data_IF_497532641764
#
_entry.id   IF_497532641764
#
_cell.length_a   1.000
_cell.length_b   1.000
_cell.length_c   1.000
_cell.angle_alpha   90.00
_cell.angle_beta   90.00
_cell.angle_gamma   90.00
#
_symmetry.space_group_name_H-M   'P 1'
#
loop_
_entity.id
_entity.type
_entity.pdbx_description
1 polymer ?
#
# COMPACT_ATOMS: atom_id res chain seq x y z
N UNK A 1 49.76 -12.33 3.77
CA UNK A 1 50.28 -11.26 3.20
C UNK A 1 49.29 -10.51 2.05
N UNK A 2 48.88 -9.11 2.58
CA UNK A 2 47.93 -8.60 1.65
C UNK A 2 48.83 -7.79 1.17
N UNK A 3 48.14 -8.13 -0.25
CA UNK A 3 48.09 -7.22 -1.88
C UNK A 3 47.02 -6.45 -1.81
N UNK A 4 47.55 -4.89 -2.13
CA UNK A 4 46.41 -3.96 -2.89
C UNK A 4 46.39 -3.79 -4.35
N UNK A 5 45.19 -4.20 -5.20
CA UNK A 5 45.48 -4.14 -6.73
C UNK A 5 44.64 -2.34 -6.69
N UNK A 6 45.19 -1.34 -7.73
CA UNK A 6 44.18 -0.79 -8.15
C UNK A 6 42.83 -1.35 -9.33
N UNK A 7 41.94 -0.78 -8.42
CA UNK A 7 40.52 -0.95 -9.27
C UNK A 7 39.66 -0.40 -8.46
N UNK A 8 38.56 0.13 -9.83
CA UNK A 8 37.19 0.79 -9.66
C UNK A 8 36.31 0.59 -9.33
N UNK A 9 35.57 0.66 -8.28
CA UNK A 9 34.31 -0.11 -7.91
C UNK A 9 32.75 0.82 -7.87
N UNK A 10 32.26 0.53 -8.06
CA UNK A 10 30.56 1.36 -8.37
C UNK A 10 29.69 0.84 -7.04
N UNK A 11 29.41 1.57 -6.09
CA UNK A 11 28.51 1.83 -4.85
C UNK A 11 27.04 1.92 -5.25
N UNK A 12 25.45 1.61 -5.78
CA UNK A 12 24.70 1.51 -5.27
C UNK A 12 24.43 2.10 -3.91
N UNK A 13 23.77 3.24 -3.96
CA UNK A 13 22.63 3.90 -2.81
C UNK A 13 21.70 4.10 -2.95
N UNK A 14 20.82 3.01 -2.18
CA UNK A 14 19.46 2.58 -2.42
C UNK A 14 18.80 3.96 -1.42
N UNK A 15 17.49 4.04 -2.03
CA UNK A 15 16.70 5.28 -1.10
C UNK A 15 16.69 4.90 0.58
N UNK A 16 16.80 6.02 0.81
CA UNK A 16 16.35 6.33 2.70
C UNK A 16 14.68 5.36 2.52
N UNK A 17 14.54 4.73 3.78
CA UNK A 17 13.57 4.71 3.91
C UNK A 17 12.67 5.14 5.50
N UNK A 18 11.43 5.43 5.47
CA UNK A 18 11.12 5.84 6.89
C UNK A 18 10.40 4.45 7.49
N UNK A 19 10.92 3.65 8.57
CA UNK A 19 9.85 2.62 8.84
C UNK A 19 8.28 2.61 9.38
N UNK A 20 7.31 2.24 8.81
CA UNK A 20 5.87 2.80 8.18
C UNK A 20 5.47 1.29 9.32
N UNK A 21 4.47 1.23 9.69
CA UNK A 21 3.33 0.36 9.86
C UNK A 21 2.26 -0.09 8.08
N UNK A 22 2.18 -0.84 8.53
CA UNK A 22 1.64 -1.25 6.91
C UNK A 22 0.16 -1.40 7.18
N UNK A 23 -0.92 -0.85 6.94
CA UNK A 23 -2.22 -1.03 7.30
C UNK A 23 -3.51 -1.62 6.98
N UNK A 24 -4.21 -2.33 7.92
CA UNK A 24 -4.76 -3.73 8.27
C UNK A 24 -6.55 -3.36 9.07
N UNK A 25 -7.13 -4.52 9.09
CA UNK A 25 -8.27 -4.54 9.47
C UNK A 25 -8.06 -4.12 11.38
N UNK A 26 -7.25 -4.21 11.64
CA UNK A 26 -6.59 -3.85 13.23
C UNK A 26 -6.67 -2.80 13.14
N UNK A 27 -6.35 -1.56 11.87
CA UNK A 27 -5.36 -0.33 11.79
C UNK A 27 -6.38 0.07 12.73
N UNK A 28 -6.48 1.36 13.80
CA UNK A 28 -7.56 2.10 14.82
C UNK A 28 -7.64 3.50 13.89
N UNK A 29 -7.07 4.13 12.86
CA UNK A 29 -6.83 4.91 12.21
C UNK A 29 -8.47 5.26 11.35
N UNK A 30 -8.12 5.95 10.42
CA UNK A 30 -9.11 6.40 9.33
C UNK A 30 -9.68 5.72 8.07
N UNK A 31 -7.84 5.02 7.86
CA UNK A 31 -8.01 3.69 7.05
C UNK A 31 -8.46 2.55 7.25
N UNK A 32 -8.28 2.04 8.50
CA UNK A 32 -8.68 0.45 8.80
C UNK A 32 -9.88 1.08 8.95
N UNK A 33 -10.49 2.05 9.64
CA UNK A 33 -12.04 2.10 9.57
C UNK A 33 -12.52 1.91 8.16
N UNK A 34 -11.85 2.93 7.26
CA UNK A 34 -12.11 2.48 5.97
C UNK A 34 -12.07 1.08 5.32
N UNK A 35 -10.89 0.33 5.68
CA UNK A 35 -11.13 -0.95 5.40
C UNK A 35 -12.00 -1.86 5.81
N UNK A 36 -12.15 -1.86 7.03
CA UNK A 36 -13.23 -2.48 7.66
C UNK A 36 -14.74 -2.38 7.02
N UNK A 37 -15.15 -1.34 6.59
CA UNK A 37 -16.04 -0.95 6.33
C UNK A 37 -16.71 -1.37 4.53
N UNK A 38 -15.33 -1.19 3.69
CA UNK A 38 -15.11 -1.80 2.37
C UNK A 38 -15.19 -3.77 2.63
N UNK A 39 -14.69 -3.95 3.69
CA UNK A 39 -14.76 -5.59 4.03
C UNK A 39 -16.30 -5.63 4.53
N UNK A 40 -16.81 -5.65 5.03
CA UNK A 40 -18.05 -5.74 5.64
C UNK A 40 -19.15 -5.16 4.94
N UNK A 41 -18.88 -4.21 3.84
CA UNK A 41 -20.14 -4.03 2.33
C UNK A 41 -19.84 -5.27 1.66
N UNK A 42 -18.58 -5.98 1.44
CA UNK A 42 -18.23 -7.38 0.71
C UNK A 42 -19.24 -8.64 1.92
N UNK A 43 -19.45 -8.45 2.72
CA UNK A 43 -19.88 -9.32 3.62
C UNK A 43 -21.24 -8.91 4.09
N UNK A 44 -22.47 -8.82 2.83
CA UNK A 44 -23.65 -9.01 2.39
C UNK A 44 -23.31 -10.72 2.44
N UNK A 45 -22.84 -11.26 2.24
CA UNK A 45 -23.52 -12.63 2.29
C UNK A 45 -22.19 -13.92 2.80
N UNK A 46 -20.72 -13.34 2.07
CA UNK A 46 -19.69 -14.44 2.13
C UNK A 46 -18.43 -13.95 2.78
N UNK A 47 -17.87 -13.63 4.13
CA UNK A 47 -16.69 -13.23 4.28
C UNK A 47 -16.27 -13.09 5.88
N UNK A 48 -17.16 -14.34 6.23
CA UNK A 48 -16.78 -14.87 7.86
C UNK A 48 -16.20 -16.50 7.16
N UNK A 49 -15.31 -16.52 7.71
CA UNK A 49 -14.46 -18.04 7.99
C UNK A 49 -15.69 -18.70 8.17
N UNK A 50 -16.40 -20.08 7.88
CA UNK A 50 -17.68 -20.55 8.87
C UNK A 50 -16.63 -22.05 9.39
N UNK A 51 -16.31 -22.07 10.51
CA UNK A 51 -15.90 -23.51 10.70
C UNK A 51 -17.01 -24.27 11.46
N UNK A 52 -16.74 -25.75 11.92
CA UNK A 52 -17.22 -25.42 12.97
C UNK A 52 -17.19 -25.75 14.23
N UNK A 53 -17.92 -25.42 15.45
CA UNK A 53 -17.49 -25.20 16.63
C UNK A 53 -16.73 -25.84 17.47
N UNK A 54 -15.92 -25.82 18.41
CA UNK A 54 -14.94 -26.62 19.17
C UNK A 54 -15.25 -26.45 20.22
N UNK A 55 -15.09 -26.52 21.27
CA UNK A 55 -15.71 -26.50 22.71
C UNK A 55 -14.44 -25.73 23.09
N UNK A 56 -14.83 -24.51 23.20
CA UNK A 56 -14.15 -23.36 23.89
C UNK A 56 -14.95 -22.00 23.38
N UNK A 57 -15.18 -22.09 21.87
CA UNK A 57 -15.54 -20.78 21.21
C UNK A 57 -16.56 -19.96 21.41
N UNK A 58 -16.42 -18.79 21.50
CA UNK A 58 -17.42 -18.15 22.37
C UNK A 58 -18.67 -18.41 21.58
N UNK A 59 -20.25 -18.64 22.11
CA UNK A 59 -20.93 -19.12 21.60
C UNK A 59 -21.67 -18.09 21.10
N UNK A 60 -21.46 -16.75 21.62
CA UNK A 60 -22.25 -15.61 20.40
C UNK A 60 -21.67 -15.51 19.24
N UNK A 61 -20.44 -16.18 18.86
CA UNK A 61 -20.39 -15.91 17.37
C UNK A 61 -20.78 -17.06 16.62
N UNK A 62 -21.93 -17.55 17.14
CA UNK A 62 -22.47 -18.79 16.50
C UNK A 62 -23.42 -18.08 15.74
N UNK A 63 -23.35 -18.55 13.87
CA UNK A 63 -24.01 -18.35 13.22
C UNK A 63 -25.50 -19.44 12.75
N UNK A 64 -26.38 -19.03 13.67
CA UNK A 64 -27.62 -19.59 14.06
C UNK A 64 -28.09 -20.20 12.62
N UNK A 65 -28.18 -19.63 11.50
CA UNK A 65 -28.66 -19.22 10.42
C UNK A 65 -27.94 -20.71 9.39
N UNK A 66 -26.74 -20.94 9.43
CA UNK A 66 -25.76 -21.77 8.95
C UNK A 66 -26.25 -22.97 9.62
N UNK A 67 -25.96 -22.82 11.04
CA UNK A 67 -26.44 -24.19 12.02
C UNK A 67 -27.93 -24.60 11.68
N UNK A 68 -28.87 -23.97 11.35
CA UNK A 68 -29.66 -24.07 11.16
C UNK A 68 -29.97 -25.06 10.14
N UNK A 69 -29.36 -24.80 8.92
CA UNK A 69 -29.37 -25.32 7.39
C UNK A 69 -28.49 -26.41 7.64
N UNK A 70 -27.37 -26.78 8.36
CA UNK A 70 -26.05 -28.12 8.39
C UNK A 70 -26.35 -28.67 9.58
N UNK A 71 -27.57 -28.85 10.78
CA UNK A 71 -27.32 -29.51 11.88
C UNK A 71 -26.47 -29.30 12.68
N UNK A 72 -25.23 -28.75 12.20
CA UNK A 72 -23.42 -28.70 13.02
C UNK A 72 -23.65 -27.00 13.41
N UNK A 73 -23.60 -27.02 14.61
CA UNK A 73 -22.89 -25.73 14.96
C UNK A 73 -21.97 -24.94 14.28
N UNK A 74 -21.75 -23.76 13.54
CA UNK A 74 -20.90 -23.17 12.72
C UNK A 74 -20.71 -21.67 13.62
N UNK A 75 -19.33 -21.45 13.59
CA UNK A 75 -18.75 -20.31 14.48
C UNK A 75 -18.69 -19.39 13.33
N UNK A 76 -18.42 -18.17 13.53
CA UNK A 76 -18.41 -17.43 12.65
C UNK A 76 -16.57 -16.77 13.08
N UNK A 77 -15.84 -17.23 12.14
CA UNK A 77 -14.64 -16.45 12.71
C UNK A 77 -14.45 -15.53 11.75
N UNK A 78 -13.74 -14.42 12.64
CA UNK A 78 -13.12 -13.59 12.20
C UNK A 78 -12.94 -13.81 10.38
N UNK A 79 -12.77 -13.51 9.46
CA UNK A 79 -11.94 -13.60 8.95
C UNK A 79 -10.68 -13.20 8.18
N UNK A 80 -9.46 -14.29 8.28
CA UNK A 80 -8.22 -13.56 8.82
C UNK A 80 -7.96 -12.27 8.01
N UNK A 81 -7.40 -11.20 8.87
CA UNK A 81 -6.31 -10.11 8.20
C UNK A 81 -6.27 -10.24 6.39
N UNK A 82 -6.98 -8.78 6.16
CA UNK A 82 -6.14 -7.70 6.01
C UNK A 82 -5.87 -7.33 4.72
N UNK A 83 -5.32 -6.46 4.08
CA UNK A 83 -4.76 -6.13 3.00
C UNK A 83 -3.96 -6.88 2.39
N UNK A 84 -4.21 -7.68 1.28
CA UNK A 84 -3.56 -8.60 0.50
C UNK A 84 -2.94 -8.41 -0.52
N UNK A 85 -3.07 -6.76 -0.96
CA UNK A 85 -2.10 -6.71 -2.27
C UNK A 85 -1.82 -4.98 -1.67
N UNK A 86 -0.74 -4.40 -2.01
CA UNK A 86 -0.42 -3.13 -2.35
C UNK A 86 0.12 -2.75 -3.72
N UNK A 87 -0.19 -2.00 -4.00
CA UNK A 87 0.33 -1.23 -5.89
C UNK A 87 0.99 0.11 -5.44
N UNK A 88 2.47 0.19 -5.55
CA UNK A 88 2.78 1.61 -5.54
C UNK A 88 2.80 2.46 -6.81
N UNK A 89 1.88 3.27 -7.21
CA UNK A 89 2.26 4.28 -8.61
C UNK A 89 3.26 4.71 -8.01
N UNK A 90 4.66 5.38 -8.53
CA UNK A 90 5.58 6.40 -8.47
C UNK A 90 5.23 7.15 -9.83
N UNK A 91 4.40 8.09 -9.75
CA UNK A 91 4.91 9.51 -10.63
C UNK A 91 5.95 9.92 -10.89
N UNK A 92 6.78 9.73 -12.32
CA UNK A 92 7.68 10.48 -13.05
C UNK A 92 8.10 11.54 -13.83
N UNK A 93 6.65 12.16 -13.43
CA UNK A 93 6.71 13.70 -14.77
C UNK A 93 7.17 14.56 -14.09
N UNK A 94 8.71 14.90 -14.88
CA UNK A 94 9.40 15.58 -14.19
C UNK A 94 8.51 17.43 -14.08
N UNK A 95 7.60 17.57 -14.83
CA UNK A 95 6.75 18.65 -14.33
C UNK A 95 6.08 18.47 -13.08
N UNK A 96 5.71 17.59 -12.34
CA UNK A 96 5.22 17.55 -10.99
C UNK A 96 6.16 17.69 -9.95
N UNK A 97 7.67 17.90 -9.98
CA UNK A 97 8.17 17.73 -9.19
C UNK A 97 9.42 18.18 -8.63
N UNK A 98 9.91 19.12 -8.09
CA UNK A 98 11.50 19.78 -7.85
C UNK A 98 12.24 18.94 -7.58
N UNK A 99 13.43 19.14 -7.62
CA UNK A 99 14.75 17.50 -7.15
C UNK A 99 14.39 17.26 -6.10
N UNK A 100 14.51 17.89 -4.73
CA UNK A 100 13.90 17.32 -3.27
C UNK A 100 12.52 16.63 -3.07
N UNK A 101 11.19 17.17 -3.95
CA UNK A 101 10.20 16.49 -3.87
C UNK A 101 10.49 15.35 -4.53
N UNK A 102 10.73 14.94 -6.03
CA UNK A 102 11.27 13.78 -6.28
C UNK A 102 11.89 12.79 -5.76
N UNK A 103 13.31 13.33 -4.84
CA UNK A 103 13.99 12.19 -4.02
C UNK A 103 13.35 11.90 -2.79
N UNK A 104 12.33 13.06 -2.17
CA UNK A 104 10.89 12.12 -1.08
C UNK A 104 9.99 11.45 -1.75
N UNK A 105 9.35 11.52 -2.82
CA UNK A 105 8.61 10.24 -3.88
C UNK A 105 9.54 9.16 -4.01
N UNK A 106 10.80 9.18 -4.38
CA UNK A 106 11.66 7.91 -4.29
C UNK A 106 11.34 7.57 -2.71
N UNK A 107 11.98 7.80 -1.69
CA UNK A 107 11.81 7.62 -0.62
C UNK A 107 10.59 6.70 0.08
N UNK A 108 9.81 7.62 -0.44
CA UNK A 108 8.17 7.33 0.03
C UNK A 108 7.93 5.96 -0.83
N UNK A 109 8.10 5.63 -1.64
CA UNK A 109 7.61 4.78 -2.76
C UNK A 109 8.56 3.79 -2.09
N UNK A 110 9.71 3.57 -2.02
CA UNK A 110 10.61 2.84 -0.97
C UNK A 110 9.86 2.21 0.23
N UNK A 111 9.71 3.36 1.37
CA UNK A 111 8.71 2.84 2.57
C UNK A 111 8.16 2.37 2.21
N UNK A 112 7.00 2.47 1.38
CA UNK A 112 5.77 1.46 1.76
C UNK A 112 5.81 0.13 0.46
N UNK A 113 6.58 0.21 0.04
CA UNK A 113 7.40 -1.25 -1.04
C UNK A 113 7.66 -2.05 -0.12
N UNK A 114 8.97 -1.91 1.12
CA UNK A 114 9.62 -2.25 2.16
C UNK A 114 8.76 -2.69 3.63
N UNK A 115 7.45 -1.69 3.79
CA UNK A 115 6.73 -1.95 5.07
C UNK A 115 5.84 -3.22 4.46
N UNK A 116 4.99 -3.14 2.96
CA UNK A 116 4.05 -4.21 2.34
C UNK A 116 4.83 -5.10 2.26
N UNK A 117 6.07 -5.52 1.90
CA UNK A 117 6.63 -6.39 1.82
C UNK A 117 7.10 -7.25 2.76
N UNK A 118 7.50 -6.23 4.18
CA UNK A 118 7.66 -7.09 5.15
C UNK A 118 6.34 -7.51 5.87
N UNK A 119 5.61 -6.94 5.67
CA UNK A 119 4.10 -7.74 6.32
C UNK A 119 3.59 -9.15 5.11
N UNK A 120 4.27 -9.50 4.61
CA UNK A 120 3.94 -10.56 3.62
C UNK A 120 2.92 -10.13 2.93
N UNK A 121 2.79 -9.16 1.99
CA UNK A 121 1.55 -8.57 1.15
C UNK A 121 2.01 -8.81 -0.23
N UNK A 122 1.30 -9.14 -1.08
CA UNK A 122 1.39 -8.86 -2.53
C UNK A 122 2.04 -7.80 -2.95
N UNK A 123 3.51 -7.41 -3.22
CA UNK A 123 3.55 -6.06 -3.47
C UNK A 123 3.99 -5.86 -4.94
N UNK A 124 3.36 -4.84 -5.85
CA UNK A 124 4.00 -4.16 -7.10
C UNK A 124 4.24 -3.05 -7.09
N UNK A 125 5.49 -2.39 -8.00
CA UNK A 125 5.61 -1.30 -7.84
C UNK A 125 5.23 -0.94 -9.33
N UNK A 126 4.75 0.37 -10.00
CA UNK A 126 4.23 0.48 -11.14
C UNK A 126 5.01 2.20 -11.34
N UNK A 127 6.00 2.13 -12.34
CA UNK A 127 6.28 3.55 -12.81
C UNK A 127 5.62 3.95 -14.55
N UNK A 128 5.81 4.94 -15.53
CA UNK A 128 6.15 4.73 -16.66
C UNK A 128 6.96 3.84 -17.43
N UNK A 129 6.77 2.91 -18.11
CA UNK A 129 7.68 1.83 -18.44
C UNK A 129 8.02 0.68 -17.51
N UNK A 130 7.32 0.71 -16.29
CA UNK A 130 7.51 -0.32 -15.38
C UNK A 130 6.82 -1.02 -14.88
N UNK A 131 7.11 -2.02 -14.54
CA UNK A 131 5.92 -3.23 -13.83
C UNK A 131 6.69 -4.33 -12.96
N UNK A 132 6.77 -3.95 -11.76
CA UNK A 132 7.09 -4.96 -10.56
C UNK A 132 6.99 -5.87 -10.24
N UNK A 133 6.93 -6.83 -9.65
CA UNK A 133 6.41 -7.57 -9.41
C UNK A 133 7.03 -8.70 -8.68
N UNK A 134 6.20 -9.72 -7.77
CA UNK A 134 6.66 -10.99 -7.34
C UNK A 134 7.45 -10.98 -5.91
N UNK A 135 8.24 -11.96 -5.20
CA UNK A 135 9.12 -12.33 -4.22
C UNK A 135 9.83 -10.99 -4.02
N UNK A 136 10.94 -10.91 -5.36
CA UNK A 136 12.04 -10.17 -5.30
C UNK A 136 11.82 -8.86 -5.40
N UNK A 137 10.55 -8.37 -5.36
CA UNK A 137 9.88 -7.25 -5.90
C UNK A 137 10.39 -5.80 -4.59
N UNK A 138 10.57 -5.96 -3.44
CA UNK A 138 11.59 -5.19 -2.65
C UNK A 138 12.71 -5.00 -3.13
N UNK A 139 13.18 -6.53 -3.20
CA UNK A 139 15.03 -5.78 -3.82
C UNK A 139 15.24 -4.93 -5.09
N UNK A 140 14.45 -5.40 -6.06
CA UNK A 140 14.15 -5.05 -7.53
C UNK A 140 13.69 -3.52 -7.18
N UNK A 141 12.78 -3.25 -6.53
CA UNK A 141 12.69 -1.94 -6.56
C UNK A 141 13.21 -0.92 -6.02
N UNK A 142 13.99 -1.68 -4.89
CA UNK A 142 14.77 -0.34 -4.32
C UNK A 142 16.24 -0.14 -5.16
N UNK A 143 16.57 -1.07 -6.60
CA UNK A 143 17.39 -1.03 -7.23
C UNK A 143 17.36 0.44 -8.20
N UNK A 144 16.35 -0.37 -8.84
CA UNK A 144 15.17 0.41 -10.11
C UNK A 144 15.33 2.10 -9.42
N UNK A 145 14.66 2.18 -7.79
CA UNK A 145 14.49 3.70 -7.47
C UNK A 145 15.59 4.24 -7.65
N UNK A 146 16.85 3.98 -6.78
CA UNK A 146 18.28 4.19 -7.25
C UNK A 146 18.93 4.70 -8.12
N UNK A 147 18.48 4.59 -9.21
CA UNK A 147 18.64 5.51 -10.43
C UNK A 147 17.38 5.79 -11.29
N UNK A 148 16.05 5.57 -11.05
CA UNK A 148 15.09 6.44 -11.91
C UNK A 148 15.61 7.82 -11.68
N UNK A 149 15.19 8.46 -12.42
CA UNK A 149 14.97 9.90 -13.00
C UNK A 149 14.07 9.92 -13.10
N UNK A 150 13.43 11.39 -13.15
CA UNK A 150 12.51 12.40 -13.94
C UNK A 150 12.33 12.01 -15.52
N UNK A 151 11.03 11.97 -15.68
CA UNK A 151 10.85 11.79 -17.52
C UNK A 151 9.82 12.94 -18.11
N UNK A 152 10.24 13.15 -18.97
CA UNK A 152 9.17 14.08 -19.72
C UNK A 152 8.16 12.94 -20.68
N UNK A 153 8.47 12.39 -20.72
CA UNK A 153 7.80 11.10 -21.60
C UNK A 153 6.22 11.13 -21.30
N UNK A 154 5.70 11.54 -21.80
CA UNK A 154 3.96 10.93 -21.55
C UNK A 154 3.66 9.55 -22.04
N UNK A 155 3.94 8.78 -21.40
CA UNK A 155 4.10 7.18 -21.44
C UNK A 155 3.03 7.20 -20.14
N UNK A 156 1.62 6.42 -20.49
CA UNK A 156 0.85 6.05 -19.15
C UNK A 156 1.44 4.81 -18.95
N UNK A 157 1.32 4.46 -17.51
CA UNK A 157 1.69 3.83 -16.22
C UNK A 157 0.45 2.29 -16.64
N UNK A 158 1.66 0.77 -16.56
CA UNK A 158 0.65 0.10 -16.97
C UNK A 158 -0.39 -0.67 -15.97
N UNK A 159 -0.98 -0.02 -15.12
CA UNK A 159 -2.15 -0.03 -14.19
C UNK A 159 -2.79 -0.92 -14.88
N UNK A 160 -3.26 -0.91 -15.48
CA UNK A 160 -4.67 -1.86 -16.11
C UNK A 160 -4.60 -3.22 -15.79
N UNK A 161 -3.37 -3.66 -15.80
CA UNK A 161 -3.19 -5.07 -15.44
C UNK A 161 -3.10 -5.61 -14.31
N UNK A 162 -3.95 -5.93 -13.47
CA UNK A 162 -4.66 -6.36 -12.25
C UNK A 162 -4.26 -7.80 -12.06
N UNK A 163 -3.43 -8.19 -10.67
CA UNK A 163 -3.76 -9.51 -10.28
C UNK A 163 -4.77 -9.88 -10.30
N UNK A 164 -5.53 -10.91 -10.52
CA UNK A 164 -6.80 -11.49 -9.74
C UNK A 164 -6.62 -12.16 -8.48
N UNK A 165 -6.02 -11.08 -7.50
CA UNK A 165 -6.25 -11.88 -5.98
C UNK A 165 -6.90 -11.17 -5.38
N UNK A 166 -8.12 -12.06 -4.58
CA UNK A 166 -9.10 -11.62 -3.73
C UNK A 166 -8.73 -10.91 -2.38
N UNK A 167 -9.51 -10.07 -2.33
CA UNK A 167 -9.37 -9.67 -1.01
C UNK A 167 -8.96 -8.09 -1.05
N UNK A 168 -9.30 -7.47 0.01
CA UNK A 168 -8.72 -6.03 0.27
C UNK A 168 -7.03 -5.77 -0.82
N UNK A 169 -7.42 -4.66 -1.53
CA UNK A 169 -6.12 -3.76 -1.59
C UNK A 169 -6.13 -2.62 -1.74
N UNK A 170 -3.90 -2.29 -1.17
CA UNK A 170 -3.65 -0.79 -1.45
C UNK A 170 -3.56 -0.27 -2.91
N UNK A 171 -3.93 0.82 -3.22
CA UNK A 171 -3.20 1.80 -4.70
C UNK A 171 -2.86 2.92 -3.92
N UNK A 172 -1.76 2.73 -3.55
CA UNK A 172 -0.50 4.01 -3.44
C UNK A 172 -0.21 4.77 -4.44
N UNK A 173 -0.49 6.08 -5.02
CA UNK A 173 0.58 6.93 -5.29
C UNK A 173 0.95 7.62 -5.44
N UNK A 174 2.06 8.09 -5.35
CA UNK A 174 3.19 8.76 -5.11
C UNK A 174 3.86 9.98 -6.32
N UNK A 175 3.19 10.82 -5.87
CA UNK A 175 3.23 12.80 -6.68
C UNK A 175 3.29 13.73 -5.90
N UNK A 176 3.74 14.22 -7.26
CA UNK A 176 4.58 15.54 -6.32
C UNK A 176 3.02 16.73 -5.61
N UNK A 177 2.07 16.51 -6.64
CA UNK A 177 0.75 17.42 -6.37
C UNK A 177 -0.34 16.81 -6.54
N UNK A 178 -1.44 17.19 -6.04
CA UNK A 178 -2.42 16.66 -6.20
C UNK A 178 -3.57 17.24 -7.35
N UNK A 179 -4.17 16.14 -8.04
CA UNK A 179 -4.67 16.51 -9.10
C UNK A 179 -3.86 16.32 -10.35
N UNK A 180 -2.51 15.27 -10.32
CA UNK A 180 -1.54 14.63 -11.56
C UNK A 180 -2.59 13.67 -12.38
N UNK A 181 -1.78 13.88 -13.23
CA UNK A 181 -1.98 12.64 -14.44
C UNK A 181 -2.00 11.41 -13.71
N UNK A 182 -0.69 10.94 -13.17
CA UNK A 182 -0.88 9.39 -12.48
C UNK A 182 -1.90 9.41 -11.00
N UNK A 183 -2.16 10.17 -10.20
CA UNK A 183 -3.38 10.59 -9.76
C UNK A 183 -4.56 9.95 -10.25
N UNK A 184 -4.72 10.40 -11.12
CA UNK A 184 -5.85 10.60 -12.28
C UNK A 184 -5.95 9.33 -12.71
N UNK A 185 -5.16 8.79 -13.07
CA UNK A 185 -4.76 7.15 -13.62
C UNK A 185 -4.90 6.43 -12.83
N UNK A 186 -4.59 6.38 -11.22
CA UNK A 186 -4.67 5.65 -10.40
C UNK A 186 -6.12 5.59 -9.85
N UNK A 187 -7.11 6.50 -9.79
CA UNK A 187 -8.68 7.05 -9.24
C UNK A 187 -8.95 5.96 -10.54
N UNK A 188 -8.71 6.48 -11.17
CA UNK A 188 -9.50 5.47 -13.02
C UNK A 188 -9.26 3.50 -13.19
N UNK A 189 -7.77 3.23 -12.36
CA UNK A 189 -7.46 2.26 -12.42
C UNK A 189 -7.89 1.70 -10.89
N UNK A 190 -8.45 2.34 -9.90
CA UNK A 190 -8.68 1.94 -8.57
C UNK A 190 -10.00 0.89 -8.77
N UNK A 191 -10.06 -0.58 -8.43
CA UNK A 191 -10.43 -1.24 -8.66
C UNK A 191 -11.59 -1.42 -7.28
N UNK A 192 -13.01 -1.89 -7.41
CA UNK A 192 -14.14 -2.03 -6.59
C UNK A 192 -13.36 -2.60 -4.99
N UNK A 193 -12.38 -2.87 -4.94
CA UNK A 193 -11.73 -3.56 -3.65
C UNK A 193 -10.59 -2.90 -2.96
N UNK A 194 -9.90 -1.91 -3.65
CA UNK A 194 -8.88 -1.03 -3.74
C UNK A 194 -9.17 0.15 -2.65
N UNK A 195 -8.38 0.37 -2.16
CA UNK A 195 -8.29 1.95 -1.24
C UNK A 195 -7.17 2.56 -2.25
N UNK A 196 -7.62 3.65 -2.33
CA UNK A 196 -6.58 4.35 -3.29
C UNK A 196 -5.95 5.30 -1.79
N UNK A 197 -4.60 5.67 -1.36
CA UNK A 197 -3.87 6.41 -0.86
C UNK A 197 -2.69 7.30 -1.62
N UNK A 198 -3.43 8.58 -1.41
CA UNK A 198 -2.38 9.62 -2.27
C UNK A 198 -1.35 10.29 -0.99
N UNK A 199 -0.04 10.19 -1.88
CA UNK A 199 1.18 10.34 -1.23
C UNK A 199 1.47 11.21 -1.80
N UNK A 200 2.06 12.73 -1.30
CA UNK A 200 2.04 13.96 -1.83
C UNK A 200 2.97 14.55 -1.00
N UNK A 201 3.87 15.07 -2.52
CA UNK A 201 5.62 15.21 -1.74
C UNK A 201 5.88 16.62 -1.97
N UNK A 202 5.30 17.78 -2.73
CA UNK A 202 5.17 19.35 -2.55
C UNK A 202 3.60 19.88 -1.79
N UNK A 203 2.96 19.79 -2.50
CA UNK A 203 1.65 20.79 -2.19
C UNK A 203 0.56 19.45 -1.64
N UNK A 204 -0.20 19.86 -0.55
CA UNK A 204 -1.59 18.94 0.14
C UNK A 204 -2.51 20.06 0.47
N UNK A 205 -3.29 19.20 -0.43
CA UNK A 205 -5.00 19.56 -0.70
C UNK A 205 -5.74 19.73 0.23
N UNK A 206 -6.72 20.05 0.76
CA UNK A 206 -6.96 19.82 1.94
C UNK A 206 -8.47 18.87 2.19
N UNK A 207 -8.35 18.37 0.77
CA UNK A 207 -10.25 18.09 0.63
C UNK A 207 -10.10 16.40 -0.06
N UNK A 208 -8.80 16.10 -0.33
CA UNK A 208 -9.65 14.30 -0.62
C UNK A 208 -9.03 13.09 0.21
N UNK A 209 -9.76 11.96 0.49
CA UNK A 209 -9.58 11.03 1.41
C UNK A 209 -8.62 10.15 0.53
N UNK A 210 -7.83 10.15 2.26
CA UNK A 210 -6.50 9.64 2.64
C UNK A 210 -5.57 10.15 1.58
N UNK A 211 -5.02 11.57 1.40
CA UNK A 211 -4.16 12.11 1.52
C UNK A 211 -3.13 11.76 2.42
N UNK A 212 -1.57 11.49 2.18
CA UNK A 212 -0.16 11.78 3.09
C UNK A 212 0.39 12.57 2.64
N UNK A 213 0.66 13.64 3.17
CA UNK A 213 1.58 14.53 3.14
C UNK A 213 2.67 14.21 3.19
N UNK A 214 4.11 14.02 2.32
CA UNK A 214 4.92 13.89 2.65
C UNK A 214 6.00 14.90 1.54
N UNK A 215 5.68 15.65 2.52
CA UNK A 215 7.22 17.32 2.22
C UNK A 215 8.26 17.29 2.90
N UNK A 216 8.35 16.05 3.93
CA UNK A 216 9.30 15.76 4.45
C UNK A 216 9.44 14.19 4.95
N UNK A 217 10.34 13.48 5.23
CA UNK A 217 10.48 12.12 5.30
C UNK A 217 9.70 11.72 7.02
N UNK A 218 9.99 13.38 7.92
CA UNK A 218 9.46 13.16 9.02
C UNK A 218 7.82 13.10 9.03
N UNK A 219 7.30 14.29 7.77
CA UNK A 219 5.98 14.88 7.73
C UNK A 219 5.26 13.36 7.19
N UNK A 220 6.12 12.38 6.20
CA UNK A 220 5.43 10.97 5.36
C UNK A 220 5.50 10.18 6.83
N UNK A 221 6.20 9.48 7.55
CA UNK A 221 5.81 8.93 8.42
C UNK A 221 4.69 9.22 9.78
N UNK A 222 4.65 10.58 10.32
CA UNK A 222 3.50 10.99 11.19
C UNK A 222 2.18 10.46 10.49
N UNK A 223 2.59 11.88 8.98
CA UNK A 223 0.97 11.60 8.25
C UNK A 223 0.37 10.03 8.06
N UNK A 224 1.36 9.25 7.60
CA UNK A 224 0.70 7.96 7.69
C UNK A 224 0.45 7.15 9.09
N UNK A 225 1.15 7.71 9.94
CA UNK A 225 0.69 6.83 11.08
C UNK A 225 -0.70 7.22 11.57
N UNK A 226 -0.64 8.78 11.66
CA UNK A 226 -2.08 9.20 11.88
C UNK A 226 -3.37 8.43 10.92
N UNK A 227 -2.90 7.88 9.67
CA UNK A 227 -3.54 7.43 8.67
C UNK A 227 -4.32 6.13 9.29
N UNK A 228 -2.90 5.60 9.28
CA UNK A 228 -3.24 3.96 10.05
C UNK A 228 -3.79 3.68 11.35
N UNK A 229 -3.14 4.58 12.76
CA UNK A 229 -3.76 4.34 13.76
C UNK A 229 -4.53 5.36 14.47
N UNK A 230 -4.72 6.50 13.52
CA UNK A 230 -5.57 7.32 14.26
C UNK A 230 -4.57 8.47 14.66
N UNK A 231 -5.28 9.77 15.35
CA UNK A 231 -4.42 10.59 16.12
C UNK A 231 -4.78 10.12 17.19
N UNK A 232 -3.57 10.03 18.07
CA UNK A 232 -3.38 9.80 19.36
C UNK A 232 -4.56 11.22 20.27
N UNK A 233 -5.65 10.38 21.10
CA UNK A 233 -6.41 11.72 21.49
C UNK A 233 -5.60 12.15 22.74
N UNK A 234 -5.32 13.38 22.36
CA UNK A 234 -4.94 14.52 23.68
C UNK A 234 -5.71 14.47 24.08
#
# INVERSE_FOLDING_TARGET
RTTRLPGRGEVLVVPERVPMMFPGLGSNGPLGTHLRMKAMGRSGSEFHSQREYVPGDDLRRINWKSTARTGTLIVREPAMETVHRCTVLLDTDAGQYDGEGFERAVSAAASIISAATAHGVATRLVAPGLDLRGPDVAHEALRWLATVQLDDRDEQPPLATRAHLEGLGLLAVVTGRVGSTAERVAVEACGPDETLVSVVTMEVAPSRRFVVAATSLLELEQAWQRLVEGSAAS
#
